data_IF_609491017575
#
_entry.id   IF_609491017575
#
_cell.length_a   1.000
_cell.length_b   1.000
_cell.length_c   1.000
_cell.angle_alpha   90.00
_cell.angle_beta   90.00
_cell.angle_gamma   90.00
#
_symmetry.space_group_name_H-M   'P 1'
#
loop_
_entity.id
_entity.type
_entity.pdbx_description
1 polymer ?
#
# COMPACT_ATOMS: atom_id res chain seq x y z
N UNK A 1 -73.44 -23.74 23.60
CA UNK A 1 -71.99 -24.44 24.75
C UNK A 1 -70.87 -24.53 24.01
N UNK A 2 -69.93 -23.85 24.39
CA UNK A 2 -68.68 -23.82 24.32
C UNK A 2 -68.25 -24.01 22.71
N UNK A 3 -67.15 -22.91 22.49
CA UNK A 3 -65.82 -21.94 23.03
C UNK A 3 -65.00 -23.76 22.47
N UNK A 4 -64.11 -23.46 21.69
CA UNK A 4 -62.83 -24.02 21.24
C UNK A 4 -62.31 -24.08 19.96
N UNK A 5 -62.50 -23.12 19.45
CA UNK A 5 -61.30 -22.93 18.13
C UNK A 5 -60.29 -21.88 18.14
N UNK A 6 -60.78 -20.77 19.16
CA UNK A 6 -59.51 -19.66 19.36
C UNK A 6 -58.46 -20.51 20.00
N UNK A 7 -58.33 -20.84 20.71
CA UNK A 7 -57.54 -20.87 21.72
C UNK A 7 -55.73 -21.59 20.75
N UNK A 8 -56.68 -23.05 19.74
CA UNK A 8 -54.97 -23.69 19.01
C UNK A 8 -54.76 -22.63 18.35
N UNK A 9 -54.87 -21.49 17.68
CA UNK A 9 -54.35 -20.49 16.61
C UNK A 9 -53.23 -19.58 17.40
N UNK A 10 -53.60 -19.27 18.85
CA UNK A 10 -53.06 -18.83 19.86
C UNK A 10 -52.42 -19.02 20.75
N UNK A 11 -52.31 -20.47 21.15
CA UNK A 11 -50.90 -21.25 21.36
C UNK A 11 -49.54 -21.76 20.53
N UNK A 12 -50.17 -21.49 19.31
CA UNK A 12 -49.03 -22.00 18.22
C UNK A 12 -48.53 -20.50 17.87
N UNK A 13 -49.05 -19.11 17.91
CA UNK A 13 -48.27 -18.35 18.05
C UNK A 13 -47.80 -17.71 19.04
N UNK A 14 -47.83 -17.90 20.32
CA UNK A 14 -47.47 -18.01 21.37
C UNK A 14 -45.71 -18.60 21.52
N UNK A 15 -46.13 -20.19 21.03
CA UNK A 15 -44.88 -21.10 20.52
C UNK A 15 -43.82 -20.42 20.02
N UNK A 16 -44.88 -19.69 18.96
CA UNK A 16 -43.33 -19.02 18.09
C UNK A 16 -42.97 -18.11 18.54
N UNK A 17 -43.66 -16.72 19.10
CA UNK A 17 -42.88 -16.19 20.04
C UNK A 17 -42.50 -16.42 21.04
N UNK A 18 -42.82 -17.25 22.11
CA UNK A 18 -41.73 -17.93 23.12
C UNK A 18 -40.62 -18.73 22.34
N UNK A 19 -40.17 -19.08 20.89
CA UNK A 19 -39.26 -19.53 20.79
C UNK A 19 -38.17 -18.61 20.13
N UNK A 20 -38.64 -17.59 19.75
CA UNK A 20 -37.57 -16.30 19.49
C UNK A 20 -37.15 -15.49 20.45
N UNK A 21 -37.58 -15.91 21.47
CA UNK A 21 -37.15 -15.06 23.50
C UNK A 21 -35.99 -15.88 23.63
N UNK A 22 -35.76 -17.39 22.89
CA UNK A 22 -35.03 -18.37 23.78
C UNK A 22 -34.13 -18.15 22.83
N UNK A 23 -33.50 -17.13 21.61
CA UNK A 23 -32.34 -16.85 21.40
C UNK A 23 -31.72 -15.75 21.59
N UNK A 24 -31.18 -15.15 23.00
CA UNK A 24 -30.56 -14.58 23.61
C UNK A 24 -29.11 -15.22 23.99
N UNK A 25 -28.66 -14.87 22.77
CA UNK A 25 -27.06 -15.52 23.20
C UNK A 25 -26.47 -14.32 24.13
N UNK A 26 -26.55 -14.82 25.49
CA UNK A 26 -25.86 -14.24 27.14
C UNK A 26 -24.57 -15.35 26.37
N UNK A 27 -24.05 -14.45 25.65
CA UNK A 27 -22.52 -14.49 25.37
C UNK A 27 -21.71 -13.37 26.51
N UNK A 28 -21.88 -14.07 27.99
CA UNK A 28 -21.13 -13.30 28.69
C UNK A 28 -20.58 -14.30 29.88
N UNK A 29 -19.66 -14.53 30.08
CA UNK A 29 -18.71 -14.87 30.64
C UNK A 29 -17.53 -14.17 30.99
N UNK A 30 -16.50 -13.92 30.47
CA UNK A 30 -15.48 -13.43 30.88
C UNK A 30 -15.10 -11.93 30.28
N UNK A 31 -14.60 -11.11 30.74
CA UNK A 31 -14.13 -9.77 30.74
C UNK A 31 -11.89 -10.11 30.65
N UNK A 32 -11.64 -9.15 29.55
CA UNK A 32 -10.10 -9.52 29.39
C UNK A 32 -9.80 -8.13 28.83
N UNK A 33 -9.39 -7.44 29.62
CA UNK A 33 -8.57 -6.02 29.69
C UNK A 33 -7.53 -6.20 29.48
N UNK A 34 -6.32 -4.94 29.06
CA UNK A 34 -4.92 -4.80 28.55
C UNK A 34 -4.43 -4.60 30.10
N UNK A 35 -3.34 -5.13 29.91
CA UNK A 35 -2.12 -5.21 31.37
C UNK A 35 -1.89 -6.69 32.41
N UNK A 36 -1.49 -6.77 33.09
CA UNK A 36 -1.19 -8.15 34.18
C UNK A 36 -1.69 -7.76 35.44
N UNK A 37 -2.64 -7.85 35.24
CA UNK A 37 -3.98 -7.23 36.51
C UNK A 37 -4.77 -8.29 37.45
N UNK A 38 -4.02 -9.41 37.63
CA UNK A 38 -4.72 -10.82 38.09
C UNK A 38 -4.54 -10.34 39.84
N UNK A 39 -3.98 -9.81 40.17
CA UNK A 39 -4.47 -9.31 41.83
C UNK A 39 -5.77 -8.57 41.87
N UNK A 40 -6.30 -7.84 41.09
CA UNK A 40 -7.42 -7.36 41.19
C UNK A 40 -8.44 -8.25 41.14
N UNK A 41 -9.70 -8.49 41.99
CA UNK A 41 -11.33 -9.24 42.00
C UNK A 41 -12.14 -8.57 40.32
N UNK A 42 -11.45 -7.25 40.37
CA UNK A 42 -12.42 -6.97 39.23
C UNK A 42 -12.02 -6.36 37.81
N UNK A 43 -12.52 -6.36 36.90
CA UNK A 43 -11.52 -6.08 36.01
C UNK A 43 -11.01 -4.27 35.77
N UNK A 44 -10.16 -4.08 35.14
CA UNK A 44 -9.12 -3.48 35.10
C UNK A 44 -8.14 -3.26 33.97
N UNK A 45 -7.84 -2.17 33.72
CA UNK A 45 -6.48 -2.10 32.31
C UNK A 45 -7.65 -1.29 31.62
N UNK A 46 -7.07 -1.15 30.22
CA UNK A 46 -7.66 -0.38 29.51
C UNK A 46 -8.30 -1.35 28.43
N UNK A 47 -9.09 -0.83 27.54
CA UNK A 47 -10.24 -1.53 26.89
C UNK A 47 -9.56 -1.34 25.07
N UNK A 48 -8.89 -0.14 25.08
CA UNK A 48 -8.73 -0.08 23.50
C UNK A 48 -7.11 0.83 23.17
N UNK A 49 -7.17 0.07 22.33
CA UNK A 49 -5.10 0.13 21.58
C UNK A 49 -5.70 0.77 19.96
N UNK A 50 -4.45 1.89 19.69
CA UNK A 50 -4.83 2.02 18.72
C UNK A 50 -3.76 2.09 17.75
N UNK A 51 -3.84 1.22 16.55
CA UNK A 51 -2.59 0.78 15.33
C UNK A 51 -2.68 1.76 14.46
N UNK A 52 -2.39 2.68 14.14
CA UNK A 52 -2.24 3.29 13.15
C UNK A 52 -1.72 2.96 11.64
N UNK A 53 -2.25 3.17 10.97
CA UNK A 53 -1.36 2.75 9.63
C UNK A 53 -0.49 3.32 8.89
N UNK A 54 1.00 3.65 9.04
CA UNK A 54 1.93 4.81 8.45
C UNK A 54 1.87 5.18 7.00
N UNK A 55 2.08 6.32 7.03
CA UNK A 55 2.55 6.66 5.64
C UNK A 55 3.12 5.80 4.22
N UNK A 56 2.29 5.16 4.15
CA UNK A 56 2.92 4.32 2.39
C UNK A 56 2.16 4.54 1.10
N UNK A 57 2.65 4.21 0.46
CA UNK A 57 2.50 4.13 -0.83
C UNK A 57 2.88 2.96 -2.11
N UNK A 58 1.97 2.48 -3.15
CA UNK A 58 2.11 1.26 -3.35
C UNK A 58 1.58 1.67 -4.95
N UNK A 59 2.81 0.76 -5.77
CA UNK A 59 2.50 1.02 -7.19
C UNK A 59 0.79 0.49 -7.39
N UNK A 60 0.00 0.41 -8.33
CA UNK A 60 -1.46 0.38 -9.17
C UNK A 60 -1.25 -1.56 -9.49
N UNK A 61 0.47 -1.84 -9.81
CA UNK A 61 0.40 -3.00 -10.50
C UNK A 61 0.80 -4.40 -8.86
N UNK A 62 1.17 -3.73 -7.99
CA UNK A 62 1.31 -4.42 -5.87
C UNK A 62 -0.32 -4.55 -5.84
N UNK A 63 -1.26 -4.30 -6.68
CA UNK A 63 -2.61 -4.82 -6.01
C UNK A 63 -2.81 -5.98 -6.87
N UNK A 64 -1.90 -6.87 -7.17
CA UNK A 64 -2.24 -8.44 -7.25
C UNK A 64 -3.02 -9.06 -6.20
N UNK A 65 -3.85 -10.31 -6.59
CA UNK A 65 -4.35 -10.64 -5.33
C UNK A 65 -2.99 -11.82 -4.68
N UNK A 66 -3.57 -11.82 -3.19
CA UNK A 66 -2.69 -11.92 -2.42
C UNK A 66 -1.22 -11.65 -2.17
N UNK A 67 -0.76 -10.29 -2.68
CA UNK A 67 0.25 -9.05 -2.39
C UNK A 67 -0.14 -8.76 -1.05
N UNK A 68 1.37 -9.45 -0.28
CA UNK A 68 1.33 -8.18 0.81
C UNK A 68 1.93 -6.82 0.64
N UNK A 69 1.37 -5.95 0.89
CA UNK A 69 1.02 -4.97 0.44
C UNK A 69 1.64 -3.68 1.75
N UNK A 70 1.36 -4.30 3.18
CA UNK A 70 2.01 -3.79 4.41
C UNK A 70 1.98 -4.40 5.57
N UNK A 71 2.86 -4.85 6.07
CA UNK A 71 2.67 -5.07 7.69
C UNK A 71 3.39 -4.18 8.90
N UNK A 72 2.50 -4.08 9.95
CA UNK A 72 2.97 -3.78 10.95
C UNK A 72 4.71 -4.19 11.73
N UNK A 73 4.90 -3.41 12.59
CA UNK A 73 5.82 -4.57 13.67
C UNK A 73 5.29 -5.39 14.74
N UNK A 74 5.59 -6.17 14.67
CA UNK A 74 5.04 -7.30 15.84
C UNK A 74 5.08 -6.33 17.08
N UNK A 75 3.90 -7.14 17.87
CA UNK A 75 3.31 -6.17 18.97
C UNK A 75 3.52 -7.69 20.09
N UNK A 76 3.43 -7.03 21.38
CA UNK A 76 3.19 -8.37 22.24
C UNK A 76 2.39 -7.63 23.36
N UNK A 77 0.86 -8.17 23.49
CA UNK A 77 0.25 -7.77 24.28
C UNK A 77 -0.39 -8.76 25.31
N UNK A 78 -0.02 -8.36 26.63
CA UNK A 78 -0.85 -9.34 27.97
C UNK A 78 -2.11 -8.71 28.11
N UNK A 79 -2.72 -9.28 28.84
CA UNK A 79 -3.97 -8.85 28.78
C UNK A 79 -4.69 -10.16 30.57
N UNK A 80 -5.54 -9.50 31.08
CA UNK A 80 -5.91 -10.35 32.23
C UNK A 80 -7.36 -10.41 32.31
N UNK A 81 -7.78 -11.70 32.52
CA UNK A 81 -9.54 -11.85 31.83
C UNK A 81 -9.81 -12.42 33.40
N UNK A 82 -10.80 -11.62 33.56
CA UNK A 82 -12.41 -12.05 34.84
C UNK A 82 -13.15 -12.44 34.52
N UNK A 83 -13.84 -13.32 35.54
CA UNK A 83 -15.24 -14.29 35.72
C UNK A 83 -15.96 -13.12 35.81
N UNK A 84 -16.54 -12.44 35.11
CA UNK A 84 -18.03 -12.11 35.95
C UNK A 84 -19.43 -12.06 35.92
N UNK A 85 -19.53 -13.54 35.44
CA UNK A 85 -20.61 -13.96 35.66
C UNK A 85 -20.78 -15.11 36.99
N UNK A 86 -19.84 -15.38 37.61
CA UNK A 86 -19.72 -17.08 38.34
C UNK A 86 -19.57 -17.62 37.80
N UNK A 87 -19.20 -18.28 36.69
CA UNK A 87 -18.46 -19.34 36.23
C UNK A 87 -17.15 -20.18 37.06
N UNK A 88 -17.49 -21.06 37.55
CA UNK A 88 -16.30 -20.94 38.92
C UNK A 88 -15.36 -22.03 38.15
N UNK A 89 -15.46 -22.67 36.86
CA UNK A 89 -14.49 -23.86 36.28
C UNK A 89 -13.81 -23.20 35.53
N UNK A 90 -13.68 -22.00 35.29
CA UNK A 90 -12.65 -21.22 34.39
C UNK A 90 -13.03 -21.39 32.83
N UNK A 91 -12.11 -20.34 32.07
CA UNK A 91 -12.44 -20.78 31.02
C UNK A 91 -10.96 -19.72 30.05
N UNK A 92 -10.75 -20.65 28.75
CA UNK A 92 -9.93 -19.98 27.78
C UNK A 92 -10.34 -18.51 26.96
N UNK A 93 -9.09 -17.75 27.05
CA UNK A 93 -9.58 -16.42 26.13
C UNK A 93 -9.48 -17.03 24.92
N UNK A 94 -10.30 -15.98 23.94
CA UNK A 94 -10.51 -16.45 22.67
C UNK A 94 -10.05 -15.23 21.71
N UNK A 95 -9.34 -14.99 20.14
CA UNK A 95 -9.38 -13.71 19.57
C UNK A 95 -11.02 -13.53 18.93
N UNK A 96 -11.34 -12.53 19.17
CA UNK A 96 -12.81 -12.78 17.65
C UNK A 96 -12.28 -11.73 16.85
N UNK A 97 -12.40 -11.87 15.89
CA UNK A 97 -12.25 -11.17 14.32
C UNK A 97 -13.24 -9.96 14.56
N UNK A 98 -12.88 -8.62 13.90
CA UNK A 98 -13.90 -8.07 13.60
C UNK A 98 -15.70 -7.58 14.47
N UNK A 99 -15.19 -7.46 15.74
CA UNK A 99 -16.12 -8.02 16.60
C UNK A 99 -17.24 -6.66 16.81
N UNK A 100 -17.47 -5.38 15.63
CA UNK A 100 -18.10 -4.64 15.67
C UNK A 100 -18.51 -4.50 14.29
N UNK A 101 -17.90 -5.03 13.06
CA UNK A 101 -18.22 -5.16 11.88
C UNK A 101 -17.87 -4.08 11.49
N UNK A 102 -16.70 -3.28 11.97
CA UNK A 102 -15.92 -2.16 11.46
C UNK A 102 -15.30 -2.27 10.03
N UNK A 103 -14.56 -3.60 9.71
CA UNK A 103 -14.07 -4.00 8.85
C UNK A 103 -15.11 -3.77 7.47
N UNK A 104 -15.78 -4.30 7.26
CA UNK A 104 -16.95 -4.22 6.55
C UNK A 104 -16.99 -2.97 5.32
N UNK A 105 -16.32 -1.77 6.11
CA UNK A 105 -15.87 -0.49 5.46
C UNK A 105 -14.68 -0.50 4.22
N UNK A 106 -13.75 -1.59 4.94
CA UNK A 106 -12.17 -1.53 3.69
C UNK A 106 -12.83 -1.87 2.71
N UNK A 107 -12.25 -1.13 1.81
CA UNK A 107 -12.28 -0.94 0.38
C UNK A 107 -11.84 -2.67 -0.31
N UNK A 108 -12.77 -2.80 -0.73
CA UNK A 108 -13.20 -4.00 -1.54
C UNK A 108 -11.25 -4.53 -2.34
N UNK A 109 -10.53 -3.57 -2.10
CA UNK A 109 -8.77 -4.02 -2.94
C UNK A 109 -8.05 -4.40 -2.19
N UNK A 110 -8.47 -4.52 -0.74
CA UNK A 110 -7.93 -4.85 0.46
C UNK A 110 -8.39 -5.60 1.38
N UNK A 111 -7.64 -6.78 1.92
CA UNK A 111 -7.45 -7.63 2.69
C UNK A 111 -7.20 -7.44 4.16
N UNK A 112 -7.53 -7.48 5.24
CA UNK A 112 -7.07 -7.23 6.71
C UNK A 112 -6.77 -8.43 7.08
N UNK A 113 -5.36 -9.04 7.34
CA UNK A 113 -5.15 -10.22 8.54
C UNK A 113 -4.45 -9.74 9.48
N UNK A 114 -4.09 -10.67 10.57
CA UNK A 114 -3.67 -11.31 11.47
C UNK A 114 -2.73 -12.15 11.76
N UNK A 115 -1.25 -11.55 11.62
CA UNK A 115 -0.47 -13.17 12.28
C UNK A 115 -0.62 -12.53 14.21
N UNK A 116 -1.05 -14.31 14.45
CA UNK A 116 -1.20 -14.10 15.70
C UNK A 116 0.21 -15.60 16.37
N UNK A 117 0.71 -15.36 17.19
CA UNK A 117 1.85 -15.82 17.45
C UNK A 117 2.29 -16.91 16.78
N UNK A 118 2.80 -15.86 15.49
CA UNK A 118 3.53 -16.49 14.27
C UNK A 118 2.77 -17.43 12.80
N UNK A 119 1.22 -17.32 13.40
CA UNK A 119 0.15 -17.92 12.53
C UNK A 119 -0.94 -16.76 11.73
N UNK A 120 -0.81 -16.93 10.48
CA UNK A 120 -1.46 -15.72 9.43
C UNK A 120 -2.97 -16.12 9.40
N UNK A 121 -3.36 -15.57 10.20
CA UNK A 121 -4.91 -15.30 9.51
C UNK A 121 -5.63 -13.86 8.85
N UNK A 122 -5.89 -14.67 7.17
CA UNK A 122 -6.15 -13.69 6.54
C UNK A 122 -7.60 -13.46 6.74
N UNK A 123 -8.13 -12.33 5.70
CA UNK A 123 -9.53 -12.19 6.06
C UNK A 123 -10.51 -12.23 7.03
N UNK A 124 -9.92 -11.05 7.50
CA UNK A 124 -10.48 -11.02 8.99
C UNK A 124 -11.28 -9.84 8.70
N UNK A 125 -11.61 -8.85 7.44
CA UNK A 125 -12.45 -8.25 7.49
C UNK A 125 -13.93 -9.21 7.10
N UNK A 126 -13.91 -10.57 6.87
CA UNK A 126 -14.73 -11.34 6.35
C UNK A 126 -15.44 -11.79 7.10
N UNK A 127 -16.93 -11.19 7.56
CA UNK A 127 -17.94 -11.87 8.52
C UNK A 127 -17.50 -10.67 10.33
N UNK A 128 -18.96 -10.79 10.76
CA UNK A 128 -18.45 -9.89 12.18
C UNK A 128 -18.38 -11.32 13.14
N UNK A 129 -17.52 -11.01 14.35
CA UNK A 129 -17.27 -11.70 15.44
C UNK A 129 -16.79 -13.43 15.07
N UNK A 130 -16.18 -13.46 14.10
CA UNK A 130 -16.06 -14.61 13.34
C UNK A 130 -14.81 -15.12 14.56
N UNK A 131 -14.96 -16.05 15.38
CA UNK A 131 -14.41 -16.91 16.39
C UNK A 131 -12.89 -17.59 15.98
N UNK A 132 -11.57 -16.83 16.57
CA UNK A 132 -9.98 -17.01 16.36
C UNK A 132 -9.42 -18.13 17.25
N UNK A 133 -8.69 -17.63 17.37
CA UNK A 133 -7.26 -18.72 18.05
C UNK A 133 -7.86 -18.66 19.74
N UNK A 134 -7.60 -19.86 20.31
CA UNK A 134 -7.08 -19.66 21.52
C UNK A 134 -6.40 -19.41 21.79
N UNK A 135 -6.07 -18.70 22.84
CA UNK A 135 -4.71 -18.05 23.02
C UNK A 135 -4.40 -18.42 24.87
N UNK A 136 -4.98 -19.14 25.45
CA UNK A 136 -4.69 -19.64 26.53
C UNK A 136 -5.98 -19.99 27.59
N UNK A 137 -5.24 -20.02 28.84
CA UNK A 137 -6.71 -20.01 30.04
C UNK A 137 -6.39 -18.33 30.52
N UNK A 138 -7.91 -17.87 30.40
CA UNK A 138 -7.72 -16.34 30.68
C UNK A 138 -8.94 -16.58 32.22
N UNK A 139 -9.04 -17.70 33.00
CA UNK A 139 -9.30 -17.57 34.27
C UNK A 139 -9.31 -19.44 34.69
N UNK A 140 -9.08 -19.29 36.21
CA UNK A 140 -8.70 -20.80 36.71
C UNK A 140 -9.47 -21.25 37.86
N UNK A 141 -10.10 -22.29 37.27
CA UNK A 141 -11.08 -22.46 38.39
C UNK A 141 -10.81 -22.50 39.91
N UNK A 142 -12.06 -22.03 40.16
CA UNK A 142 -12.24 -21.82 41.90
C UNK A 142 -13.02 -23.10 42.80
N UNK A 143 -13.88 -23.55 42.11
CA UNK A 143 -14.98 -24.67 42.41
C UNK A 143 -16.26 -24.05 43.02
N UNK A 144 -15.91 -22.68 43.68
CA UNK A 144 -17.30 -22.37 44.97
C UNK A 144 -18.12 -20.92 44.38
N UNK A 145 -16.61 -19.98 43.59
CA UNK A 145 -17.09 -18.45 43.45
C UNK A 145 -16.52 -18.54 41.91
N UNK A 146 -16.51 -17.26 41.64
CA UNK A 146 -15.82 -16.52 40.49
C UNK A 146 -14.85 -17.30 40.41
N UNK A 147 -14.32 -17.64 39.09
CA UNK A 147 -13.18 -17.69 38.82
C UNK A 147 -12.03 -17.37 38.91
N UNK A 148 -10.91 -17.45 39.29
CA UNK A 148 -9.83 -16.68 39.90
C UNK A 148 -9.21 -16.09 38.20
N UNK A 149 -8.54 -14.71 38.55
CA UNK A 149 -8.07 -14.09 36.84
C UNK A 149 -6.91 -14.58 36.23
N UNK A 150 -6.29 -15.00 35.39
CA UNK A 150 -5.19 -15.00 35.18
C UNK A 150 -4.64 -13.69 33.88
N UNK A 151 -3.25 -13.87 33.44
CA UNK A 151 -2.97 -13.56 32.50
C UNK A 151 -2.75 -14.45 31.31
N UNK A 152 -3.00 -13.66 30.69
CA UNK A 152 -2.29 -14.16 29.06
C UNK A 152 -1.31 -13.30 28.33
N UNK A 153 -0.62 -14.20 27.08
CA UNK A 153 0.06 -12.84 27.07
C UNK A 153 0.17 -13.39 24.88
N UNK A 154 0.07 -12.35 24.30
CA UNK A 154 -0.38 -12.74 22.54
C UNK A 154 0.73 -12.00 22.11
N UNK A 155 1.92 -12.55 20.79
CA UNK A 155 2.43 -12.33 20.09
C UNK A 155 1.65 -11.52 18.61
N UNK A 156 1.37 -10.40 18.28
CA UNK A 156 0.83 -10.18 16.82
C UNK A 156 1.37 -8.83 16.25
N UNK A 157 0.84 -9.11 14.69
CA UNK A 157 1.29 -7.98 13.98
C UNK A 157 -0.55 -8.03 12.58
N UNK A 158 -0.17 -6.81 12.36
CA UNK A 158 -1.45 -6.29 11.38
C UNK A 158 -1.00 -6.51 10.43
N UNK A 159 -1.24 -7.18 8.78
CA UNK A 159 -0.98 -6.79 7.50
C UNK A 159 -2.71 -6.24 6.84
N UNK A 160 -2.13 -6.14 5.91
CA UNK A 160 -2.89 -5.87 4.67
C UNK A 160 -2.25 -6.57 3.27
N UNK A 161 -2.89 -7.30 2.81
CA UNK A 161 -3.20 -7.75 1.29
C UNK A 161 -3.87 -7.27 0.20
N UNK A 162 -3.50 -7.05 -1.02
CA UNK A 162 -4.25 -6.79 -2.17
C UNK A 162 -5.01 -8.09 -2.47
N UNK A 163 -6.48 -7.65 -2.45
CA UNK A 163 -7.71 -9.07 -3.03
C UNK A 163 -7.49 -9.43 -4.62
N UNK A 164 -6.78 -7.97 -5.66
CA UNK A 164 -6.64 -8.73 -7.11
C UNK A 164 -8.01 -7.36 -7.53
N UNK A 165 -8.75 -6.52 -6.99
CA UNK A 165 -9.28 -5.93 -6.95
C UNK A 165 -8.78 -4.24 -7.54
N UNK A 166 -9.17 -3.86 -8.29
CA UNK A 166 -8.69 -2.54 -8.64
C UNK A 166 -8.48 -1.23 -7.39
N UNK A 167 -7.38 -0.82 -7.12
CA UNK A 167 -7.64 -0.15 -6.35
C UNK A 167 -7.96 1.45 -6.25
N UNK A 168 -8.83 2.09 -5.05
CA UNK A 168 -8.77 3.56 -5.70
C UNK A 168 -7.63 4.23 -5.71
N UNK A 169 -7.14 5.48 -6.44
CA UNK A 169 -6.50 5.99 -6.24
C UNK A 169 -5.56 6.83 -4.88
N UNK A 170 -6.95 6.93 -3.99
CA UNK A 170 -7.02 7.53 -2.33
C UNK A 170 -7.83 6.55 -2.10
N UNK A 171 -7.37 6.17 -0.51
CA UNK A 171 -8.28 5.38 0.37
C UNK A 171 -9.10 6.48 0.81
N UNK A 172 -10.49 6.37 1.28
CA UNK A 172 -11.07 7.09 2.09
C UNK A 172 -10.98 6.66 3.63
N UNK A 173 -10.73 7.68 5.01
CA UNK A 173 -10.89 6.90 6.10
C UNK A 173 -12.17 6.24 6.67
N UNK A 174 -11.93 4.91 7.21
CA UNK A 174 -13.14 4.77 7.65
C UNK A 174 -13.20 4.62 9.48
N UNK A 175 -12.36 5.55 9.74
CA UNK A 175 -11.77 5.40 11.05
C UNK A 175 -11.29 4.60 11.98
N UNK A 176 -11.99 4.28 12.93
CA UNK A 176 -11.25 3.29 13.71
C UNK A 176 -12.29 2.12 13.59
N UNK A 177 -11.24 1.14 13.00
CA UNK A 177 -11.41 -0.03 12.75
C UNK A 177 -11.73 -1.28 13.65
N UNK A 178 -12.43 -1.66 14.67
CA UNK A 178 -11.68 -2.92 15.67
C UNK A 178 -11.52 -4.07 14.78
N UNK A 179 -10.33 -4.67 14.95
CA UNK A 179 -9.77 -5.58 13.95
C UNK A 179 -9.60 -6.77 14.58
N UNK A 180 -9.65 -7.18 16.19
CA UNK A 180 -10.22 -7.96 16.96
C UNK A 180 -10.54 -7.53 18.65
N UNK A 181 -11.27 -8.24 19.17
CA UNK A 181 -11.46 -7.93 20.60
C UNK A 181 -11.07 -9.71 21.22
N UNK A 182 -10.69 -9.31 22.77
CA UNK A 182 -9.99 -10.72 23.48
C UNK A 182 -11.58 -10.97 24.32
N UNK A 183 -11.82 -12.26 24.24
CA UNK A 183 -13.00 -12.85 25.27
C UNK A 183 -13.34 -14.12 25.13
N UNK A 184 -13.88 -15.03 26.00
CA UNK A 184 -14.56 -16.25 26.37
C UNK A 184 -14.68 -17.00 25.75
N UNK A 185 -15.00 -18.32 25.96
CA UNK A 185 -15.32 -19.21 25.14
C UNK A 185 -16.47 -18.97 24.32
N UNK A 186 -17.88 -18.39 25.34
CA UNK A 186 -18.87 -18.29 24.63
C UNK A 186 -19.13 -17.02 23.58
N UNK A 187 -18.37 -16.49 23.04
CA UNK A 187 -18.68 -15.51 22.41
C UNK A 187 -18.42 -14.10 22.61
N UNK A 188 -18.66 -13.66 21.86
CA UNK A 188 -18.48 -12.13 21.66
C UNK A 188 -19.25 -11.65 23.12
N UNK A 189 -19.02 -10.64 24.26
CA UNK A 189 -19.67 -9.88 25.01
C UNK A 189 -20.51 -8.69 24.71
N UNK A 190 -21.55 -8.89 24.70
CA UNK A 190 -22.33 -7.52 23.86
C UNK A 190 -22.42 -6.27 24.85
N UNK A 191 -21.74 -6.31 26.20
CA UNK A 191 -21.87 -5.31 27.32
C UNK A 191 -20.51 -3.75 26.85
N UNK A 192 -21.26 -3.22 26.56
CA UNK A 192 -20.17 -2.34 26.07
C UNK A 192 -19.04 -1.72 26.62
N UNK A 193 -17.55 -1.66 26.46
CA UNK A 193 -16.91 -1.56 27.20
C UNK A 193 -15.94 -2.60 28.10
N UNK A 194 -16.47 -3.64 27.59
CA UNK A 194 -16.04 -5.08 28.89
C UNK A 194 -14.80 -5.35 28.38
N UNK A 195 -14.55 -5.46 26.87
CA UNK A 195 -13.10 -6.23 26.59
C UNK A 195 -12.56 -5.39 25.64
N UNK A 196 -11.15 -5.77 25.86
CA UNK A 196 -10.27 -5.01 24.86
C UNK A 196 -10.74 -5.06 23.80
N UNK A 197 -10.25 -4.49 23.23
CA UNK A 197 -10.16 -3.91 21.34
C UNK A 197 -9.03 -3.52 20.75
N UNK A 198 -8.48 -3.73 19.99
CA UNK A 198 -7.34 -3.30 18.91
C UNK A 198 -7.87 -2.96 17.97
N UNK A 199 -7.74 -1.59 17.46
CA UNK A 199 -8.17 -0.52 16.53
C UNK A 199 -7.41 -0.46 15.37
N UNK A 200 -7.56 -0.63 14.17
CA UNK A 200 -6.60 -0.38 13.55
C UNK A 200 -7.41 1.10 12.22
N UNK A 201 -6.86 2.25 12.50
CA UNK A 201 -6.69 3.66 12.19
C UNK A 201 -6.37 4.16 10.87
N UNK A 202 -6.31 5.41 10.29
CA UNK A 202 -5.60 5.86 9.09
C UNK A 202 -5.23 5.27 7.79
N UNK A 203 -6.64 4.71 7.43
CA UNK A 203 -6.96 4.29 5.87
C UNK A 203 -6.10 4.59 5.06
N UNK A 204 -6.60 6.35 5.23
CA UNK A 204 -6.53 7.01 3.73
C UNK A 204 -5.10 7.56 3.86
N UNK A 205 -4.19 6.98 4.96
CA UNK A 205 -2.65 6.82 4.67
C UNK A 205 -2.01 6.11 3.95
N UNK A 206 -2.51 4.88 3.09
CA UNK A 206 -2.36 4.43 2.22
C UNK A 206 -2.69 4.83 0.89
N UNK A 207 -1.76 5.05 -0.36
CA UNK A 207 -1.61 5.94 -1.49
C UNK A 207 -1.29 4.74 -2.65
N UNK A 208 -2.43 4.97 -3.80
CA UNK A 208 -1.90 4.30 -4.52
C UNK A 208 -1.09 5.30 -5.87
N UNK A 209 0.11 4.88 -6.17
CA UNK A 209 0.98 5.60 -7.43
C UNK A 209 0.51 4.71 -8.36
N UNK A 210 -0.06 5.76 -9.41
CA UNK A 210 -1.07 5.21 -10.83
C UNK A 210 0.42 4.90 -11.78
N UNK A 211 1.25 5.33 -11.59
CA UNK A 211 2.28 4.71 -12.44
C UNK A 211 3.85 5.34 -11.85
N UNK A 212 4.82 4.26 -12.10
CA UNK A 212 5.91 4.36 -11.33
C UNK A 212 7.24 3.92 -13.16
N UNK A 213 7.67 4.76 -14.01
CA UNK A 213 8.25 4.17 -15.49
C UNK A 213 9.89 4.38 -14.48
N UNK A 214 10.23 3.59 -15.08
CA UNK A 214 11.84 3.36 -14.98
C UNK A 214 12.57 3.92 -16.44
N UNK A 215 13.32 4.60 -16.61
CA UNK A 215 13.91 5.22 -17.81
C UNK A 215 15.27 4.82 -17.81
N UNK A 216 15.42 4.64 -19.00
CA UNK A 216 16.40 3.06 -19.88
C UNK A 216 17.23 4.16 -20.97
N UNK A 217 18.54 4.46 -21.22
CA UNK A 217 19.06 4.89 -22.49
C UNK A 217 19.71 3.77 -23.57
N UNK A 218 19.16 3.50 -24.11
CA UNK A 218 19.69 2.10 -25.08
C UNK A 218 20.34 2.63 -26.34
N UNK A 219 21.18 2.18 -26.87
CA UNK A 219 22.03 2.04 -27.78
C UNK A 219 23.26 2.62 -27.32
N UNK A 220 23.38 2.53 -26.13
CA UNK A 220 25.01 3.45 -25.64
C UNK A 220 26.10 2.42 -24.64
N UNK A 221 26.64 2.47 -24.55
CA UNK A 221 27.25 1.84 -23.81
C UNK A 221 27.28 2.56 -21.94
N UNK A 222 26.47 2.24 -20.92
CA UNK A 222 26.71 2.64 -19.75
C UNK A 222 26.04 4.28 -19.96
N UNK A 223 25.06 4.37 -20.47
CA UNK A 223 23.86 5.53 -20.78
C UNK A 223 25.26 6.83 -21.39
N UNK A 224 26.35 6.59 -22.17
CA UNK A 224 27.14 7.40 -22.65
C UNK A 224 26.80 7.14 -24.33
N UNK A 225 26.54 8.64 -24.99
CA UNK A 225 26.48 8.60 -26.32
C UNK A 225 28.15 9.00 -26.81
N UNK A 226 28.87 7.86 -26.96
CA UNK A 226 30.50 8.23 -27.88
C UNK A 226 30.70 8.78 -29.07
N UNK A 227 30.92 9.65 -29.45
CA UNK A 227 31.40 10.44 -30.95
C UNK A 227 32.47 9.84 -31.52
N UNK A 228 32.92 8.75 -30.42
CA UNK A 228 34.44 8.66 -30.96
C UNK A 228 35.64 9.50 -31.24
N UNK A 229 36.54 9.79 -32.14
CA UNK A 229 37.82 10.37 -32.72
C UNK A 229 36.85 11.27 -33.62
N UNK A 230 37.52 12.63 -33.53
CA UNK A 230 36.98 13.70 -34.81
C UNK A 230 38.15 14.02 -34.90
N UNK A 231 38.23 14.37 -36.37
CA UNK A 231 39.82 15.04 -36.90
C UNK A 231 39.21 16.18 -36.99
N UNK A 232 40.45 17.17 -36.39
CA UNK A 232 40.30 19.16 -36.60
C UNK A 232 40.41 19.72 -37.75
N UNK A 233 40.90 18.96 -38.85
CA UNK A 233 41.35 19.07 -40.17
C UNK A 233 40.12 19.16 -40.92
N UNK A 234 38.79 18.99 -40.18
CA UNK A 234 37.22 18.30 -40.57
C UNK A 234 37.06 19.75 -40.33
N UNK A 235 37.24 20.60 -39.51
CA UNK A 235 36.24 21.82 -39.08
C UNK A 235 36.08 22.54 -39.45
N UNK A 236 34.75 23.08 -40.42
CA UNK A 236 33.82 24.08 -40.65
C UNK A 236 32.91 24.39 -39.84
N UNK A 237 32.68 25.77 -39.67
CA UNK A 237 31.34 26.43 -38.29
C UNK A 237 30.38 25.78 -38.92
N UNK A 238 29.27 25.24 -38.03
CA UNK A 238 28.35 24.93 -38.68
C UNK A 238 27.96 23.65 -39.04
N UNK A 239 29.31 22.71 -39.79
CA UNK A 239 29.22 21.50 -39.71
C UNK A 239 29.20 20.22 -39.13
N UNK A 240 28.56 19.15 -39.38
CA UNK A 240 28.10 18.36 -38.90
C UNK A 240 29.68 17.25 -38.56
N UNK A 241 30.21 17.51 -37.51
CA UNK A 241 31.71 16.40 -37.46
C UNK A 241 30.90 14.49 -36.92
N UNK A 242 29.47 14.09 -36.17
CA UNK A 242 29.42 12.97 -36.03
C UNK A 242 27.43 12.80 -35.73
N UNK A 243 26.85 12.06 -36.03
CA UNK A 243 25.62 11.80 -35.47
C UNK A 243 25.20 10.34 -35.42
N UNK A 244 25.17 10.15 -33.67
CA UNK A 244 25.10 8.83 -33.19
C UNK A 244 23.85 8.65 -32.48
N UNK A 245 22.74 7.77 -33.19
CA UNK A 245 21.56 7.64 -32.67
C UNK A 245 21.66 7.25 -30.93
N UNK A 246 20.46 7.17 -30.67
CA UNK A 246 20.27 6.71 -29.13
C UNK A 246 18.74 6.59 -28.40
N UNK A 247 18.21 5.66 -27.99
CA UNK A 247 16.85 5.56 -27.45
C UNK A 247 16.57 6.11 -25.95
N UNK A 248 15.98 6.42 -25.94
CA UNK A 248 15.18 6.85 -24.44
C UNK A 248 14.19 5.79 -24.37
N UNK A 249 13.74 5.10 -23.36
CA UNK A 249 12.94 4.20 -23.20
C UNK A 249 12.39 4.08 -21.52
N UNK A 250 10.89 3.84 -21.68
CA UNK A 250 10.19 4.24 -20.23
C UNK A 250 9.77 2.91 -20.19
N UNK A 251 10.29 2.25 -19.39
CA UNK A 251 9.85 0.77 -18.73
C UNK A 251 8.44 1.21 -17.73
N UNK A 252 7.12 0.94 -18.02
CA UNK A 252 5.73 0.98 -17.62
C UNK A 252 4.95 -0.66 -17.30
N UNK A 253 5.94 -1.27 -17.47
CA UNK A 253 5.18 -2.84 -16.87
C UNK A 253 5.28 -2.83 -15.12
N UNK A 254 5.53 -2.37 -14.96
CA UNK A 254 4.69 -1.52 -13.72
C UNK A 254 3.34 -1.51 -13.40
N UNK A 255 2.81 -1.23 -14.49
CA UNK A 255 1.14 -0.70 -14.95
C UNK A 255 0.83 0.31 -14.51
N UNK A 256 -0.53 0.74 -14.43
CA UNK A 256 -1.52 2.03 -13.93
C UNK A 256 -1.17 3.17 -14.56
N UNK A 257 -0.31 3.26 -15.81
CA UNK A 257 -0.08 4.49 -16.51
C UNK A 257 -1.17 4.51 -17.66
N UNK A 258 -2.33 4.20 -17.58
CA UNK A 258 -3.32 3.77 -18.89
C UNK A 258 -4.24 5.29 -18.23
N UNK A 259 -4.38 5.72 -19.66
CA UNK A 259 -5.20 7.01 -19.24
C UNK A 259 -4.17 8.42 -19.25
N UNK A 260 -2.70 7.83 -19.20
CA UNK A 260 -2.01 9.13 -18.99
C UNK A 260 -1.07 9.16 -20.33
N UNK A 261 -0.69 10.56 -20.58
CA UNK A 261 0.77 10.39 -21.38
C UNK A 261 1.64 11.27 -20.87
N UNK A 262 2.93 9.85 -21.58
CA UNK A 262 4.11 10.77 -21.03
C UNK A 262 4.90 11.62 -21.72
N UNK A 263 5.20 12.43 -21.26
CA UNK A 263 6.52 13.65 -21.84
C UNK A 263 7.89 13.80 -21.02
N UNK A 264 8.69 13.74 -21.92
CA UNK A 264 10.28 13.98 -21.75
C UNK A 264 10.62 15.26 -21.97
N UNK A 265 11.69 15.79 -20.99
CA UNK A 265 12.67 16.98 -21.30
C UNK A 265 14.04 16.53 -20.87
N UNK A 266 14.93 17.45 -22.00
CA UNK A 266 16.39 17.17 -21.65
C UNK A 266 16.79 18.95 -20.69
N UNK A 267 17.83 18.01 -19.73
CA UNK A 267 18.52 19.45 -19.58
C UNK A 267 20.03 19.10 -19.32
N UNK A 268 20.69 20.46 -19.06
CA UNK A 268 22.42 20.22 -18.45
C UNK A 268 22.58 21.69 -18.20
N UNK A 269 23.42 21.71 -17.60
CA UNK A 269 24.30 22.62 -16.99
C UNK A 269 25.60 23.59 -18.05
N UNK A 270 25.59 22.81 -19.05
CA UNK A 270 26.64 23.60 -19.61
C UNK A 270 25.59 23.87 -20.98
N UNK A 271 24.32 24.78 -21.29
CA UNK A 271 23.60 24.86 -22.19
C UNK A 271 24.09 26.69 -23.06
N UNK A 272 24.20 26.20 -23.98
CA UNK A 272 24.57 27.90 -24.88
C UNK A 272 23.65 28.96 -24.06
N UNK A 273 24.52 30.00 -24.01
CA UNK A 273 23.60 31.33 -23.89
C UNK A 273 22.62 32.29 -24.68
N UNK A 274 22.94 31.33 -26.00
CA UNK A 274 22.61 32.39 -26.99
C UNK A 274 21.73 31.32 -28.07
N UNK A 275 22.14 30.10 -27.81
CA UNK A 275 21.10 28.90 -28.40
C UNK A 275 20.90 27.69 -26.97
N UNK A 276 19.29 27.77 -26.68
CA UNK A 276 19.20 27.02 -25.72
C UNK A 276 19.13 25.33 -25.93
N UNK A 277 19.57 25.00 -27.64
CA UNK A 277 19.36 23.95 -28.11
C UNK A 277 20.88 23.15 -28.03
N UNK A 278 21.60 23.64 -27.91
CA UNK A 278 23.33 23.44 -27.62
C UNK A 278 23.64 23.28 -26.17
N UNK A 279 24.32 21.94 -26.03
CA UNK A 279 25.12 22.11 -24.91
C UNK A 279 27.40 22.38 -25.41
N UNK A 280 27.62 23.41 -24.60
CA UNK A 280 28.93 23.66 -25.16
C UNK A 280 29.65 23.15 -23.69
N UNK A 281 30.71 21.63 -24.36
CA UNK A 281 31.34 20.97 -23.51
C UNK A 281 31.97 21.70 -22.37
N UNK A 282 32.32 22.04 -21.24
CA UNK A 282 32.80 22.98 -20.29
C UNK A 282 34.40 22.88 -20.82
N UNK A 283 35.27 22.38 -21.41
CA UNK A 283 36.51 22.63 -22.06
C UNK A 283 36.75 23.30 -22.75
N UNK A 284 35.75 23.86 -23.65
CA UNK A 284 35.42 24.71 -24.97
C UNK A 284 36.26 24.14 -25.81
N UNK A 285 36.35 22.99 -26.63
CA UNK A 285 37.05 22.42 -27.46
C UNK A 285 36.91 23.03 -28.59
N UNK A 286 35.70 23.64 -29.18
CA UNK A 286 34.91 24.48 -30.05
C UNK A 286 34.19 23.37 -30.80
N UNK A 287 33.33 22.53 -30.27
CA UNK A 287 32.13 21.70 -30.95
C UNK A 287 31.01 22.08 -29.79
N UNK A 288 29.78 22.11 -30.29
CA UNK A 288 28.47 21.91 -29.66
C UNK A 288 27.83 20.72 -30.04
N UNK A 289 27.13 20.25 -29.15
CA UNK A 289 26.31 19.39 -28.91
C UNK A 289 24.77 19.40 -28.80
N UNK A 290 23.69 18.94 -30.02
CA UNK A 290 22.34 19.70 -30.09
C UNK A 290 22.02 17.35 -29.99
N UNK A 291 20.43 17.67 -29.87
CA UNK A 291 19.66 16.71 -29.65
C UNK A 291 18.88 16.92 -30.85
N UNK A 292 18.42 15.98 -31.36
CA UNK A 292 16.54 15.86 -32.31
C UNK A 292 16.25 14.34 -31.82
N UNK A 293 14.72 14.94 -32.06
CA UNK A 293 14.35 13.18 -32.40
C UNK A 293 14.70 12.58 -33.57
N UNK A 294 14.71 11.33 -33.61
CA UNK A 294 14.60 10.84 -34.97
C UNK A 294 13.76 10.90 -36.10
N UNK A 295 13.84 11.20 -37.17
CA UNK A 295 13.26 11.20 -38.29
C UNK A 295 12.08 13.22 -38.15
N UNK A 296 13.14 13.50 -37.07
CA UNK A 296 12.26 15.36 -37.17
C UNK A 296 13.62 16.49 -36.91
N UNK A 297 13.28 17.50 -37.99
CA UNK A 297 14.20 18.67 -38.20
C UNK A 297 14.71 19.59 -36.61
N UNK A 298 13.71 19.37 -36.45
CA UNK A 298 13.20 20.10 -34.54
C UNK A 298 14.50 19.54 -33.36
N UNK A 299 14.77 20.68 -33.16
CA UNK A 299 16.10 20.79 -32.28
C UNK A 299 15.20 20.63 -30.78
N UNK A 300 16.02 19.77 -29.87
CA UNK A 300 15.50 20.05 -28.57
C UNK A 300 16.15 20.72 -27.41
N UNK A 301 15.63 22.15 -27.20
CA UNK A 301 15.71 23.08 -26.36
C UNK A 301 15.53 22.17 -24.71
N UNK A 302 16.90 22.62 -24.60
CA UNK A 302 17.22 22.11 -23.29
C UNK A 302 16.87 22.77 -21.91
N UNK A 303 15.68 22.41 -21.23
CA UNK A 303 14.66 22.76 -20.05
C UNK A 303 13.01 22.78 -20.53
N UNK A 304 13.04 22.29 -22.14
CA UNK A 304 11.66 22.74 -22.63
C UNK A 304 11.22 20.82 -22.85
N UNK A 305 9.98 20.97 -22.32
CA UNK A 305 8.70 19.27 -21.88
C UNK A 305 8.95 18.91 -23.87
N UNK A 306 8.57 17.79 -24.18
CA UNK A 306 8.27 17.06 -25.23
C UNK A 306 7.48 16.09 -25.71
N UNK A 307 6.36 15.82 -26.33
CA UNK A 307 5.71 14.61 -26.22
C UNK A 307 6.49 13.13 -26.31
N UNK A 308 6.33 12.48 -25.54
CA UNK A 308 7.25 11.21 -25.33
C UNK A 308 6.52 10.09 -25.93
N UNK A 309 5.47 9.90 -25.62
CA UNK A 309 4.16 9.27 -26.14
C UNK A 309 3.55 10.04 -26.62
N UNK A 310 3.06 9.70 -28.12
CA UNK A 310 2.14 9.75 -29.37
C UNK A 310 0.97 10.08 -29.05
N UNK A 311 0.46 9.34 -28.30
CA UNK A 311 -0.60 8.92 -27.35
C UNK A 311 -0.89 8.57 -26.22
N UNK A 312 -2.35 8.53 -25.40
CA UNK A 312 -2.45 8.47 -24.29
C UNK A 312 -2.29 6.67 -24.17
N UNK A 313 -1.64 6.04 -23.23
CA UNK A 313 -1.34 5.13 -22.84
C UNK A 313 -2.71 4.22 -22.57
N UNK A 314 -2.86 3.18 -23.43
CA UNK A 314 -4.13 2.17 -23.74
C UNK A 314 -4.26 1.06 -22.37
N UNK A 315 -3.12 0.93 -21.63
CA UNK A 315 -2.58 -0.24 -20.92
C UNK A 315 -2.37 -1.37 -21.12
N UNK A 316 -2.24 -1.62 -21.93
CA UNK A 316 -1.21 -2.62 -23.08
C UNK A 316 -0.30 -2.83 -23.13
N UNK A 317 0.32 -1.44 -23.05
CA UNK A 317 1.87 -0.90 -23.58
C UNK A 317 2.69 -1.46 -22.15
N UNK A 318 3.53 -1.95 -22.17
CA UNK A 318 4.70 -2.04 -21.21
C UNK A 318 6.19 -1.37 -21.09
N UNK A 319 6.24 -0.58 -22.52
CA UNK A 319 6.85 0.00 -22.81
C UNK A 319 6.74 0.91 -23.58
N UNK A 320 7.53 2.05 -23.69
CA UNK A 320 7.35 3.66 -24.38
C UNK A 320 8.90 3.82 -24.52
N UNK A 321 9.04 4.31 -25.97
CA UNK A 321 10.43 4.14 -26.49
C UNK A 321 10.45 5.28 -27.52
N UNK A 322 11.40 5.91 -27.54
CA UNK A 322 11.63 7.24 -28.31
C UNK A 322 12.82 7.35 -28.75
N UNK A 323 13.14 7.35 -30.38
CA UNK A 323 14.79 7.14 -31.15
C UNK A 323 15.19 8.74 -31.18
N UNK A 324 16.85 8.84 -30.86
CA UNK A 324 16.86 10.33 -31.23
C UNK A 324 18.55 10.41 -31.65
N UNK A 325 18.72 11.25 -32.32
CA UNK A 325 20.09 11.75 -32.64
C UNK A 325 21.19 12.61 -32.67
N UNK A 326 22.23 12.19 -31.46
CA UNK A 326 23.02 12.85 -31.11
C UNK A 326 23.84 14.04 -31.97
N UNK A 327 23.86 15.38 -32.29
CA UNK A 327 24.75 15.57 -33.26
C UNK A 327 26.37 16.32 -32.66
N UNK A 328 27.37 16.12 -33.24
CA UNK A 328 28.62 16.84 -32.62
C UNK A 328 28.36 17.82 -33.84
N UNK A 329 28.68 19.24 -33.31
CA UNK A 329 28.58 20.27 -34.50
C UNK A 329 29.87 21.14 -34.23
N UNK A 330 30.52 21.27 -35.47
CA UNK A 330 32.19 22.80 -35.01
C UNK A 330 31.69 23.60 -35.03
N UNK A 331 31.88 24.93 -34.34
CA UNK A 331 31.08 26.05 -33.69
C UNK A 331 32.37 27.13 -33.97
N UNK A 332 34.21 26.33 -34.69
CA UNK A 332 35.06 27.00 -35.01
C UNK A 332 35.29 26.34 -36.15
N UNK A 333 36.61 27.06 -36.67
CA UNK A 333 37.22 26.80 -37.77
C UNK A 333 38.83 26.12 -36.92
N UNK A 334 39.02 26.31 -35.39
CA UNK A 334 40.58 26.03 -35.60
C UNK A 334 39.86 25.60 -33.85
N UNK A 335 39.44 24.21 -33.49
CA UNK A 335 38.75 23.71 -32.46
C UNK A 335 40.36 23.41 -31.76
N UNK A 336 40.26 23.10 -30.42
CA UNK A 336 41.61 22.62 -29.72
C UNK A 336 41.35 21.12 -29.59
N UNK A 337 42.63 20.54 -29.78
CA UNK A 337 42.99 18.94 -29.80
C UNK A 337 42.67 18.71 -28.50
N UNK A 338 41.79 17.97 -27.62
CA UNK A 338 41.86 17.02 -26.59
C UNK A 338 40.29 16.22 -26.51
N UNK A 339 40.40 15.70 -25.32
CA UNK A 339 39.20 15.27 -25.10
C UNK A 339 37.90 16.40 -24.28
N UNK A 340 36.86 15.82 -24.58
CA UNK A 340 35.74 16.75 -24.18
C UNK A 340 34.74 15.70 -24.05
N UNK A 341 33.56 16.41 -22.99
CA UNK A 341 32.66 15.64 -22.44
C UNK A 341 31.39 16.55 -22.30
N UNK A 342 30.54 15.79 -22.33
CA UNK A 342 28.84 17.18 -21.53
C UNK A 342 28.45 15.91 -21.01
N UNK A 343 27.14 16.64 -20.24
CA UNK A 343 25.69 15.81 -19.48
C UNK A 343 24.94 16.12 -19.80
N UNK A 344 23.65 15.78 -20.44
CA UNK A 344 22.56 15.87 -20.51
C UNK A 344 21.93 14.47 -19.39
N UNK A 345 20.48 15.40 -18.63
CA UNK A 345 19.54 14.93 -17.65
C UNK A 345 18.45 14.18 -18.56
N UNK A 346 18.13 13.26 -18.69
CA UNK A 346 16.77 12.80 -19.49
C UNK A 346 15.36 12.79 -18.29
N UNK A 347 14.96 13.54 -18.22
CA UNK A 347 13.22 13.43 -17.60
C UNK A 347 11.97 12.77 -18.10
N UNK A 348 11.26 11.69 -17.68
CA UNK A 348 9.97 11.80 -17.67
C UNK A 348 9.06 11.26 -17.16
N UNK A 349 8.18 12.38 -17.65
CA UNK A 349 6.82 12.65 -16.50
C UNK A 349 5.53 12.35 -17.18
N UNK A 350 4.72 12.67 -16.62
CA UNK A 350 3.20 12.43 -16.71
C UNK A 350 2.83 14.28 -17.66
N UNK A 351 2.02 13.84 -18.03
CA UNK A 351 1.52 15.54 -18.95
C UNK A 351 1.04 16.55 -17.46
#
# INVERSE_FOLDING_TARGET
MKCNISIKKSIWFVMLILSTILFSEQSMALSCRYGSNASSSNPTGDILQNFPIGSVSFARSDFTNGTLLWRSSTYTATFTCWDTNNYPQGEHAFIYWNPQNDLAKVDNSLNVGLTINGVDYDNINIGKGVKGPDIGPGTRSNGTNKATPLTVSVSFSIYIKATGISPPSTYVDIGNARIFQVDGVLGLNGTPNSNYNAQLTNFNNIKVLECTPTVNIIGTSANTVDFGTVLKETSVVGKIAKTIPFTVSADISGGGCKGQQLVVSFSSTNVSNTDSSIIIPPTKPGVGIYITPSGSSEHINFGTTYNFSDTILTGSATTVAKTYNAYLQWLTNSPTVGKFSATAIVSITFK
#
